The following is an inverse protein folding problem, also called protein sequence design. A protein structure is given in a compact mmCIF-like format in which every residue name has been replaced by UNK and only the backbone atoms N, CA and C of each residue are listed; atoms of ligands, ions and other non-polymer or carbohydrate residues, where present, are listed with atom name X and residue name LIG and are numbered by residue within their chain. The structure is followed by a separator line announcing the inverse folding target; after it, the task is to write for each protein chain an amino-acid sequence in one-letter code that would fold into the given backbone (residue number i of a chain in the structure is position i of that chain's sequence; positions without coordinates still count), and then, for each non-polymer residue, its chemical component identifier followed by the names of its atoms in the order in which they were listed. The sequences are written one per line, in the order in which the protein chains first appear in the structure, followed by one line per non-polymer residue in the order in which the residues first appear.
data_IF_984645362433
#
_entry.id   IF_984645362433
#
_cell.length_a   1.000
_cell.length_b   1.000
_cell.length_c   1.000
_cell.angle_alpha   90.00
_cell.angle_beta   90.00
_cell.angle_gamma   90.00
#
_symmetry.space_group_name_H-M   'P 1'
#
loop_
_entity.id
_entity.type
_entity.pdbx_description
1 polymer ?
#
# COMPACT_ATOMS: atom_id res chain seq x y z
N UNK A 1 -2.97 10.37 48.26
CA UNK A 1 -2.95 9.03 48.76
C UNK A 1 -4.11 8.23 49.03
N UNK A 2 -4.51 7.33 48.35
CA UNK A 2 -5.30 6.42 49.47
C UNK A 2 -6.26 5.40 48.62
N UNK A 3 -5.33 4.28 48.77
CA UNK A 3 -5.69 2.62 48.25
C UNK A 3 -6.08 1.94 49.48
N UNK A 4 -7.33 1.34 48.80
CA UNK A 4 -7.65 0.53 50.03
C UNK A 4 -7.48 -0.54 49.71
N UNK A 5 -6.67 -1.55 50.30
CA UNK A 5 -6.61 -2.91 50.36
C UNK A 5 -7.77 -3.76 50.05
N UNK A 6 -7.36 -4.93 49.40
CA UNK A 6 -8.81 -6.02 49.10
C UNK A 6 -8.72 -6.72 50.61
N UNK A 7 -9.62 -8.25 50.38
CA UNK A 7 -9.28 -9.00 50.67
C UNK A 7 -9.57 -10.06 49.74
N UNK A 8 -8.56 -10.93 49.34
CA UNK A 8 -8.18 -12.40 49.07
C UNK A 8 -10.27 -13.40 48.89
N UNK A 9 -10.35 -14.45 48.18
CA UNK A 9 -9.11 -15.58 47.64
C UNK A 9 -9.73 -16.37 47.02
N UNK A 10 -10.05 -16.93 45.58
CA UNK A 10 -9.77 -18.19 45.16
C UNK A 10 -9.40 -19.00 43.84
N UNK A 11 -8.00 -19.43 44.24
CA UNK A 11 -7.06 -19.96 43.17
C UNK A 11 -7.94 -21.00 42.75
N UNK A 12 -7.25 -21.57 41.53
CA UNK A 12 -8.09 -22.86 41.19
C UNK A 12 -7.47 -23.10 39.54
N UNK A 13 -6.05 -23.32 39.87
CA UNK A 13 -5.43 -23.53 38.85
C UNK A 13 -5.43 -25.24 38.19
N UNK A 14 -4.70 -26.29 37.48
CA UNK A 14 -5.42 -25.96 36.46
C UNK A 14 -5.46 -28.05 36.32
N UNK A 15 -6.91 -28.21 35.40
CA UNK A 15 -6.66 -30.14 35.48
C UNK A 15 -6.79 -30.27 33.73
N UNK A 16 -5.72 -30.46 33.18
CA UNK A 16 -5.86 -31.07 32.04
C UNK A 16 -6.53 -32.42 31.59
N UNK A 17 -7.27 -32.75 30.95
CA UNK A 17 -7.40 -34.28 30.62
C UNK A 17 -7.16 -34.23 29.06
N UNK A 18 -5.92 -35.27 28.82
CA UNK A 18 -5.38 -35.35 27.11
C UNK A 18 -6.26 -36.48 26.62
N UNK A 19 -6.30 -36.21 25.17
CA UNK A 19 -6.89 -36.85 24.23
C UNK A 19 -8.55 -37.22 24.59
N UNK A 20 -9.21 -37.53 22.95
CA UNK A 20 -9.44 -37.86 22.47
C UNK A 20 -9.98 -37.16 20.77
N UNK A 21 -8.89 -36.30 19.88
CA UNK A 21 -9.61 -35.49 18.67
C UNK A 21 -9.44 -37.35 17.65
N UNK A 22 -11.07 -37.68 17.72
CA UNK A 22 -10.98 -38.70 16.00
C UNK A 22 -10.80 -37.97 14.77
N UNK A 23 -9.96 -38.23 14.21
CA UNK A 23 -9.23 -38.17 13.20
C UNK A 23 -9.93 -38.94 12.00
N UNK A 24 -10.84 -38.43 11.08
CA UNK A 24 -11.32 -39.37 10.06
C UNK A 24 -10.06 -39.77 9.11
N UNK A 25 -10.18 -40.98 8.47
CA UNK A 25 -9.50 -42.33 7.73
C UNK A 25 -8.71 -41.10 6.66
N UNK A 26 -7.49 -41.35 6.60
CA UNK A 26 -6.96 -40.61 5.14
C UNK A 26 -7.27 -42.15 4.19
N UNK A 27 -7.89 -42.13 2.92
CA UNK A 27 -8.28 -43.22 2.46
C UNK A 27 -6.54 -43.05 1.58
N UNK A 28 -6.32 -44.33 1.33
CA UNK A 28 -4.84 -44.77 0.51
C UNK A 28 -5.47 -44.84 -0.81
N UNK A 29 -4.71 -43.66 -1.67
CA UNK A 29 -5.07 -44.34 -3.35
C UNK A 29 -4.03 -45.33 -3.48
N UNK A 30 -3.94 -46.45 -3.19
CA UNK A 30 -3.80 -47.35 -3.81
C UNK A 30 -3.32 -47.68 -5.26
N UNK A 31 -1.85 -47.40 -5.32
CA UNK A 31 -0.73 -47.20 -6.61
C UNK A 31 -1.57 -48.60 -7.22
N UNK A 32 -1.97 -48.11 -8.73
CA UNK A 32 -2.05 -48.96 -9.55
C UNK A 32 -1.59 -48.08 -11.03
N UNK A 33 -0.26 -48.42 -11.73
CA UNK A 33 0.35 -47.99 -12.56
C UNK A 33 -0.73 -48.80 -13.69
N UNK A 34 -1.37 -48.43 -15.04
CA UNK A 34 -0.92 -48.82 -15.81
C UNK A 34 -1.74 -48.12 -17.15
N UNK A 35 -1.07 -47.29 -18.47
CA UNK A 35 -1.69 -47.29 -19.13
C UNK A 35 -2.69 -45.76 -20.19
N UNK A 36 -1.79 -45.45 -20.85
CA UNK A 36 -2.57 -44.66 -21.46
C UNK A 36 -2.52 -45.45 -22.95
N UNK A 37 -3.50 -45.52 -23.93
CA UNK A 37 -3.69 -44.67 -25.20
C UNK A 37 -5.32 -43.75 -25.14
N UNK A 38 -4.57 -43.17 -25.91
CA UNK A 38 -5.04 -41.75 -26.76
C UNK A 38 -5.90 -42.39 -28.01
N UNK A 39 -7.23 -41.54 -28.00
CA UNK A 39 -8.00 -41.82 -29.22
C UNK A 39 -9.53 -40.67 -28.56
N UNK A 40 -9.01 -39.33 -29.36
CA UNK A 40 -9.64 -39.11 -30.55
C UNK A 40 -11.09 -38.05 -30.39
N UNK A 41 -11.53 -36.73 -30.82
CA UNK A 41 -12.16 -35.97 -30.99
C UNK A 41 -13.65 -36.12 -30.88
N UNK A 42 -14.27 -35.13 -30.12
CA UNK A 42 -15.09 -34.30 -30.63
C UNK A 42 -15.54 -33.13 -29.60
N UNK A 43 -15.62 -32.20 -29.95
CA UNK A 43 -16.26 -30.84 -29.14
C UNK A 43 -17.26 -30.47 -28.72
N UNK A 44 -17.18 -30.00 -27.59
CA UNK A 44 -18.50 -28.37 -27.79
C UNK A 44 -17.52 -27.94 -26.57
N UNK A 45 -17.76 -26.56 -26.79
CA UNK A 45 -17.64 -25.21 -26.84
C UNK A 45 -17.83 -25.10 -25.24
N UNK A 46 -17.63 -25.43 -24.11
CA UNK A 46 -17.49 -24.89 -23.04
C UNK A 46 -17.14 -22.91 -22.62
N UNK A 47 -17.77 -22.50 -23.12
CA UNK A 47 -17.82 -20.82 -22.43
C UNK A 47 -17.72 -21.22 -20.91
N UNK A 48 -16.09 -21.40 -20.77
CA UNK A 48 -16.00 -21.27 -19.25
C UNK A 48 -15.98 -19.61 -19.05
N UNK A 49 -17.62 -18.93 -18.57
CA UNK A 49 -17.55 -18.01 -17.83
C UNK A 49 -16.72 -18.05 -16.66
N UNK A 50 -15.56 -17.63 -16.94
CA UNK A 50 -14.93 -17.19 -15.55
C UNK A 50 -15.48 -16.40 -14.29
N UNK A 51 -15.99 -16.89 -14.37
CA UNK A 51 -16.87 -16.29 -12.56
C UNK A 51 -15.94 -16.23 -11.83
N UNK A 52 -15.64 -14.60 -12.02
CA UNK A 52 -14.48 -14.43 -11.38
C UNK A 52 -14.82 -14.41 -9.68
N UNK A 53 -14.66 -15.26 -9.31
CA UNK A 53 -14.48 -15.29 -8.02
C UNK A 53 -13.70 -14.09 -7.17
N UNK A 54 -15.06 -13.35 -6.83
CA UNK A 54 -15.28 -12.07 -6.47
C UNK A 54 -14.56 -12.04 -4.91
N UNK A 55 -13.70 -12.60 -4.27
CA UNK A 55 -13.60 -13.01 -2.95
C UNK A 55 -12.81 -11.80 -2.41
N UNK A 56 -13.44 -11.38 -1.40
CA UNK A 56 -13.49 -10.30 -0.62
C UNK A 56 -12.50 -9.82 -0.23
N UNK A 57 -12.13 -8.72 -0.86
CA UNK A 57 -10.90 -8.10 -1.02
C UNK A 57 -10.52 -8.24 0.57
N UNK A 58 -9.24 -8.18 0.77
CA UNK A 58 -8.59 -8.76 2.04
C UNK A 58 -8.35 -6.99 3.40
N UNK A 59 -8.78 -5.92 2.26
CA UNK A 59 -8.40 -4.93 2.88
C UNK A 59 -9.60 -4.03 3.11
N UNK A 60 -10.66 -4.50 2.29
CA UNK A 60 -12.03 -4.28 2.21
C UNK A 60 -13.26 -5.39 3.25
N UNK A 61 -12.46 -6.39 3.59
CA UNK A 61 -12.93 -7.42 5.09
C UNK A 61 -11.89 -6.74 6.19
N UNK A 62 -11.21 -6.24 6.10
CA UNK A 62 -10.56 -5.06 7.56
C UNK A 62 -11.32 -4.13 7.43
N UNK A 63 -11.53 -3.40 6.30
CA UNK A 63 -11.80 -1.70 6.86
C UNK A 63 -13.87 -1.99 7.48
N UNK A 64 -14.02 -3.63 6.80
CA UNK A 64 -15.38 -3.39 7.52
C UNK A 64 -15.74 -4.24 8.42
N UNK A 65 -14.69 -4.58 9.42
CA UNK A 65 -14.39 -5.56 10.62
C UNK A 65 -13.68 -4.33 11.28
N UNK A 66 -13.97 -3.07 10.88
CA UNK A 66 -13.49 -2.21 12.67
C UNK A 66 -14.69 -1.26 12.74
N UNK A 67 -14.31 -0.04 13.74
CA UNK A 67 -15.43 0.91 14.05
C UNK A 67 -15.41 1.93 12.82
N UNK A 68 -15.21 2.26 11.81
CA UNK A 68 -15.26 3.00 10.52
C UNK A 68 -15.88 2.19 9.78
N UNK A 69 -16.28 1.41 9.49
CA UNK A 69 -17.06 0.67 9.04
C UNK A 69 -18.21 1.68 7.62
N UNK A 70 -19.19 2.25 8.68
CA UNK A 70 -19.62 2.47 7.76
C UNK A 70 -19.47 4.31 7.34
N UNK A 71 -18.29 4.40 7.53
CA UNK A 71 -17.78 5.81 6.70
C UNK A 71 -16.92 4.95 5.80
N UNK A 72 -16.40 3.75 5.42
CA UNK A 72 -15.49 2.73 4.75
C UNK A 72 -16.62 2.73 2.88
N UNK A 73 -18.06 2.31 3.67
CA UNK A 73 -19.17 1.71 2.81
C UNK A 73 -19.67 2.94 2.20
N UNK A 74 -19.48 4.05 2.89
CA UNK A 74 -20.03 5.08 2.32
C UNK A 74 -18.77 6.03 1.22
N UNK A 75 -17.80 5.83 1.41
CA UNK A 75 -16.54 5.83 0.29
C UNK A 75 -16.88 4.76 -0.94
N UNK A 76 -16.93 3.41 -0.52
CA UNK A 76 -17.39 2.30 -1.82
C UNK A 76 -18.60 2.84 -2.75
N UNK A 77 -19.77 3.18 -1.47
CA UNK A 77 -20.60 3.67 -2.56
C UNK A 77 -20.20 5.19 -3.60
N UNK A 78 -19.56 5.93 -2.96
CA UNK A 78 -19.71 7.16 -4.03
C UNK A 78 -18.56 6.95 -5.16
N UNK A 79 -17.69 5.45 -5.26
CA UNK A 79 -17.12 5.04 -6.09
C UNK A 79 -17.74 4.20 -6.92
N UNK A 80 -19.02 3.40 -6.34
CA UNK A 80 -19.32 2.89 -7.59
C UNK A 80 -20.76 3.83 -7.81
N UNK A 81 -21.00 4.58 -7.59
CA UNK A 81 -21.86 6.00 -8.11
C UNK A 81 -21.15 6.84 -9.42
N UNK A 82 -20.17 7.09 -8.86
CA UNK A 82 -18.80 7.92 -10.13
C UNK A 82 -18.53 6.83 -10.92
N UNK A 83 -18.32 5.85 -10.90
CA UNK A 83 -18.68 4.74 -12.31
C UNK A 83 -19.44 4.44 -12.93
N UNK A 84 -20.88 3.95 -12.47
CA UNK A 84 -22.50 4.27 -13.08
C UNK A 84 -21.98 5.11 -14.09
N UNK A 85 -22.06 6.74 -13.31
CA UNK A 85 -22.20 7.65 -14.11
C UNK A 85 -21.41 7.87 -14.70
N UNK A 86 -19.89 7.41 -14.56
CA UNK A 86 -18.65 7.78 -15.41
C UNK A 86 -17.97 9.08 -15.16
N UNK A 87 -18.27 9.42 -13.95
CA UNK A 87 -18.00 10.68 -13.23
C UNK A 87 -16.25 10.32 -12.81
N UNK A 88 -15.47 11.56 -12.91
CA UNK A 88 -14.57 11.61 -12.03
C UNK A 88 -15.00 11.23 -10.44
N UNK A 89 -14.23 10.39 -9.81
CA UNK A 89 -14.22 9.50 -8.73
C UNK A 89 -13.16 10.70 -7.91
N UNK A 90 -12.16 11.42 -7.92
CA UNK A 90 -11.66 12.20 -7.57
C UNK A 90 -12.35 13.49 -6.88
N UNK A 91 -12.81 14.15 -7.58
CA UNK A 91 -14.25 15.04 -7.87
C UNK A 91 -14.96 14.84 -7.35
N UNK A 92 -15.79 13.81 -7.64
CA UNK A 92 -17.25 13.13 -6.93
C UNK A 92 -17.16 12.94 -5.67
N UNK A 93 -15.69 12.66 -5.19
CA UNK A 93 -15.70 11.74 -3.74
C UNK A 93 -14.83 12.38 -3.18
N UNK A 94 -14.09 13.47 -3.01
CA UNK A 94 -13.46 14.11 -2.66
C UNK A 94 -13.24 13.87 -0.77
N UNK A 95 -14.53 14.44 -0.61
CA UNK A 95 -14.47 14.60 0.99
C UNK A 95 -14.67 13.32 1.58
N UNK A 96 -15.32 12.39 1.07
CA UNK A 96 -15.62 10.91 1.42
C UNK A 96 -14.59 10.43 2.12
N UNK A 97 -13.03 10.23 1.62
CA UNK A 97 -11.79 9.91 1.70
C UNK A 97 -11.47 10.43 3.12
N UNK A 98 -11.65 11.97 3.45
CA UNK A 98 -11.53 12.81 4.40
C UNK A 98 -12.45 12.72 5.73
N UNK A 99 -13.73 12.13 5.69
CA UNK A 99 -14.35 11.83 7.05
C UNK A 99 -13.70 10.08 7.11
N UNK A 100 -13.15 9.31 6.33
CA UNK A 100 -13.11 8.27 6.48
C UNK A 100 -11.65 8.37 7.53
N UNK A 101 -11.02 8.55 7.13
CA UNK A 101 -9.37 8.98 7.46
C UNK A 101 -9.57 9.79 8.84
N UNK A 102 -10.51 10.49 9.27
CA UNK A 102 -10.61 11.01 10.30
C UNK A 102 -11.07 9.76 11.51
N UNK A 103 -12.39 9.43 10.82
CA UNK A 103 -12.81 8.61 11.57
C UNK A 103 -10.95 7.17 12.26
N UNK A 104 -10.59 6.66 11.30
CA UNK A 104 -9.28 6.04 11.22
C UNK A 104 -8.21 6.54 12.71
N UNK A 105 -7.88 7.29 12.18
CA UNK A 105 -7.09 8.45 13.13
C UNK A 105 -7.85 8.44 15.01
N UNK A 106 -9.13 8.62 15.16
CA UNK A 106 -9.44 8.34 16.19
C UNK A 106 -9.95 6.75 16.79
N UNK A 107 -9.31 6.37 16.10
CA UNK A 107 -9.70 4.38 16.62
C UNK A 107 -8.19 3.71 15.76
N UNK A 108 -7.23 4.52 16.41
CA UNK A 108 -5.71 4.21 16.13
C UNK A 108 -5.58 2.21 16.56
N UNK A 109 -5.61 1.76 17.18
CA UNK A 109 -5.59 0.85 18.04
C UNK A 109 -6.12 -0.40 17.03
N UNK A 110 -7.23 0.02 16.13
CA UNK A 110 -7.44 -0.86 15.40
C UNK A 110 -6.64 -0.45 13.48
N UNK A 111 -6.64 0.97 13.24
CA UNK A 111 -6.31 1.01 12.48
C UNK A 111 -5.03 1.70 12.08
N UNK A 112 -4.11 1.54 13.20
CA UNK A 112 -2.41 1.06 13.14
C UNK A 112 -1.81 0.94 12.04
N UNK A 113 -2.06 -0.36 11.38
CA UNK A 113 -0.99 -0.62 9.85
C UNK A 113 -1.70 0.04 8.80
N UNK A 114 -2.58 0.32 8.90
CA UNK A 114 -2.96 1.44 7.74
C UNK A 114 -2.20 3.31 7.67
N UNK A 115 -2.74 3.52 9.08
CA UNK A 115 -2.17 4.76 9.33
C UNK A 115 -0.60 5.17 9.02
N UNK A 116 -0.03 3.97 9.80
CA UNK A 116 1.03 3.86 9.18
C UNK A 116 2.09 3.82 7.97
N UNK A 117 0.96 2.87 7.35
CA UNK A 117 1.89 3.01 5.80
C UNK A 117 1.41 4.19 4.74
N UNK A 118 0.05 4.87 5.24
CA UNK A 118 -0.50 6.38 4.86
C UNK A 118 0.88 7.13 4.89
N UNK A 119 1.48 7.06 6.59
CA UNK A 119 2.39 8.85 6.72
C UNK A 119 3.71 7.93 6.01
N UNK A 120 4.47 6.68 6.02
CA UNK A 120 5.30 6.64 4.89
C UNK A 120 4.87 6.90 3.70
N UNK A 121 4.03 6.44 3.13
CA UNK A 121 3.60 6.82 1.57
C UNK A 121 3.79 8.58 1.58
N UNK A 122 2.89 9.26 2.63
CA UNK A 122 3.48 10.45 2.60
C UNK A 122 4.46 11.31 2.58
N UNK A 123 5.06 10.63 3.50
CA UNK A 123 6.71 11.24 3.75
C UNK A 123 7.47 10.81 2.83
N UNK A 124 7.65 9.70 1.53
CA UNK A 124 8.11 9.34 0.42
C UNK A 124 8.05 10.25 -0.72
N UNK A 125 6.73 10.42 -0.49
CA UNK A 125 6.30 12.01 -1.75
C UNK A 125 6.57 12.97 -1.35
N UNK A 126 6.68 13.71 -0.30
CA UNK A 126 7.30 14.66 0.02
C UNK A 126 8.97 14.65 -0.73
N UNK A 127 9.61 13.41 0.17
CA UNK A 127 11.22 13.49 -0.24
C UNK A 127 11.45 13.54 -1.68
N UNK A 128 10.61 12.58 -2.70
CA UNK A 128 10.96 13.15 -4.14
C UNK A 128 9.97 14.12 -4.55
N UNK A 129 9.03 14.57 -4.24
CA UNK A 129 8.39 16.50 -4.53
C UNK A 129 9.64 17.82 -4.58
N UNK A 130 10.65 17.44 -3.14
CA UNK A 130 11.59 18.17 -2.76
C UNK A 130 12.63 18.19 -3.56
N UNK A 131 13.24 16.49 -3.92
CA UNK A 131 14.23 16.12 -5.01
C UNK A 131 13.82 16.59 -5.93
N UNK A 132 12.93 16.57 -6.73
CA UNK A 132 12.55 17.05 -8.22
C UNK A 132 13.00 18.88 -7.96
N UNK A 133 12.26 19.07 -6.87
CA UNK A 133 12.78 20.91 -6.89
C UNK A 133 13.84 21.09 -6.99
N UNK A 134 14.65 20.36 -6.22
CA UNK A 134 15.79 20.72 -6.01
C UNK A 134 16.79 20.69 -7.67
N UNK A 135 16.49 19.45 -8.27
CA UNK A 135 16.94 19.47 -9.61
C UNK A 135 16.53 20.55 -10.25
N UNK A 136 15.16 20.69 -10.28
CA UNK A 136 14.83 21.77 -10.68
C UNK A 136 15.31 22.94 -10.96
N UNK A 137 15.63 23.71 -9.89
CA UNK A 137 16.66 24.65 -9.54
C UNK A 137 17.97 24.63 -9.73
N UNK A 138 18.80 23.06 -9.47
CA UNK A 138 19.87 23.10 -10.16
C UNK A 138 19.77 23.39 -11.78
N UNK A 139 19.18 23.16 -12.28
CA UNK A 139 18.92 22.78 -14.21
C UNK A 139 18.77 24.49 -14.23
N UNK A 140 18.15 24.91 -13.20
CA UNK A 140 17.66 26.69 -14.08
C UNK A 140 19.01 27.09 -13.68
N UNK A 141 19.34 26.94 -12.82
CA UNK A 141 21.11 28.07 -12.12
C UNK A 141 22.21 27.20 -13.31
N UNK A 142 22.26 26.00 -13.70
CA UNK A 142 23.05 26.06 -14.75
C UNK A 142 22.81 26.56 -16.16
N UNK A 143 21.38 26.34 -16.14
CA UNK A 143 20.57 27.23 -17.99
C UNK A 143 21.35 28.87 -17.35
N UNK A 144 21.21 29.18 -16.70
CA UNK A 144 21.46 30.84 -16.62
C UNK A 144 22.84 31.09 -16.65
N UNK A 145 24.15 30.35 -16.10
CA UNK A 145 25.72 30.84 -16.63
C UNK A 145 25.81 30.17 -17.30
N UNK A 146 25.03 29.62 -18.74
CA UNK A 146 25.38 29.94 -20.08
C UNK A 146 25.65 30.46 -20.94
N UNK A 147 25.43 32.01 -20.68
CA UNK A 147 25.51 32.89 -21.61
C UNK A 147 26.78 33.84 -21.65
N UNK A 148 27.63 33.20 -21.09
CA UNK A 148 28.72 34.70 -21.11
C UNK A 148 30.17 33.58 -20.98
N UNK A 149 30.17 32.36 -22.07
CA UNK A 149 31.90 31.81 -23.13
C UNK A 149 31.64 31.96 -24.53
N UNK A 150 31.61 33.13 -24.51
CA UNK A 150 31.90 33.38 -26.40
C UNK A 150 32.13 34.64 -26.83
N UNK A 151 33.30 35.12 -26.29
CA UNK A 151 33.64 36.26 -27.11
C UNK A 151 35.29 36.37 -26.87
N UNK A 152 36.80 35.93 -27.27
CA UNK A 152 37.36 37.04 -27.39
C UNK A 152 38.81 36.65 -26.65
N UNK A 153 39.86 35.85 -27.96
CA UNK A 153 40.81 35.58 -27.66
C UNK A 153 41.56 37.07 -27.64
N UNK A 154 42.44 37.07 -27.23
CA UNK A 154 43.61 38.52 -27.26
C UNK A 154 43.60 39.08 -25.97
N UNK A 155 44.61 38.99 -25.57
CA UNK A 155 45.76 39.62 -24.88
C UNK A 155 46.78 39.19 -23.80
N UNK A 156 47.49 38.61 -23.65
CA UNK A 156 48.79 38.76 -22.92
C UNK A 156 49.88 37.70 -23.10
N UNK A 157 50.55 38.56 -23.99
CA UNK A 157 51.66 38.37 -24.47
C UNK A 157 52.66 39.68 -24.44
N UNK A 158 53.56 40.23 -23.50
CA UNK A 158 54.34 41.20 -23.28
C UNK A 158 54.08 41.98 -22.02
N UNK A 159 54.21 41.74 -21.15
CA UNK A 159 54.85 42.53 -19.99
C UNK A 159 55.91 41.90 -18.98
N UNK A 160 57.08 41.28 -19.29
CA UNK A 160 58.29 41.05 -17.84
C UNK A 160 59.62 41.16 -18.72
N UNK A 161 59.94 42.53 -18.87
CA UNK A 161 61.26 43.04 -18.96
C UNK A 161 61.34 44.10 -18.00
N UNK A 162 62.30 44.55 -17.37
CA UNK A 162 62.78 45.01 -15.87
C UNK A 162 61.95 44.54 -15.36
N UNK A 163 63.01 43.75 -13.86
CA UNK A 163 64.18 44.79 -13.61
C UNK A 163 64.66 43.85 -12.50
N UNK A 164 65.55 43.04 -12.91
CA UNK A 164 66.92 42.62 -11.97
C UNK A 164 68.24 43.25 -12.43
N UNK A 165 68.74 44.25 -11.49
CA UNK A 165 69.88 44.81 -11.54
C UNK A 165 71.01 44.04 -10.79
#
# INVERSE_FOLDING_TARGET
MQWKETPESKTLEPQTPVEQVSNPPMDDPKTLEDQAPINSEQGDQEEEEEGEEEGECGFCLFMKGGGCRDNFIAWEKCIEEAEKKKEDIVDKCFEVPGALKKCMEAHPDYYAPILRAEKAAEEEAVRELEKEKAKELASALLSSAGSEERSSSQVEEESKVSENK
#
